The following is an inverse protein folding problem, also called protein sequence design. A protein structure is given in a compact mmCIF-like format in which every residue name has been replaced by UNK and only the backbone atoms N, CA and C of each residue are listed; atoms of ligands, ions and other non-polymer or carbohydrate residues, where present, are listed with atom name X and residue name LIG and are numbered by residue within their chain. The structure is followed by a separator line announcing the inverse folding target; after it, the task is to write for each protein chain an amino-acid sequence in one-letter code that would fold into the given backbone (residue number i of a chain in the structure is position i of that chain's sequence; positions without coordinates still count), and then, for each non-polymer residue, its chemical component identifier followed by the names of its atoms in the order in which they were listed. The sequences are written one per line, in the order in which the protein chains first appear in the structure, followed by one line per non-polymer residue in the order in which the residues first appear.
data_IF_220878804301
#
_entry.id   IF_220878804301
#
_cell.length_a   1.000
_cell.length_b   1.000
_cell.length_c   1.000
_cell.angle_alpha   90.00
_cell.angle_beta   90.00
_cell.angle_gamma   90.00
#
_symmetry.space_group_name_H-M   'P 1'
#
loop_
_entity.id
_entity.type
_entity.pdbx_description
1 polymer ?
#
# COMPACT_ATOMS: atom_id res chain seq x y z
N UNK A 1 -1.58 5.91 -11.60
CA UNK A 1 0.08 5.66 -11.55
C UNK A 1 -0.15 3.92 -10.21
N UNK A 2 1.15 3.44 -10.57
CA UNK A 2 1.29 2.48 -9.89
C UNK A 2 2.14 2.45 -8.77
N UNK A 3 2.08 2.04 -7.42
CA UNK A 3 3.04 2.18 -5.92
C UNK A 3 3.63 1.30 -5.58
N UNK A 4 4.98 0.87 -5.62
CA UNK A 4 5.26 -0.10 -4.49
C UNK A 4 4.69 0.16 -2.99
N UNK A 5 4.97 -1.27 -2.35
CA UNK A 5 4.98 -0.69 -1.24
C UNK A 5 5.42 -0.14 0.28
N UNK A 6 7.15 -0.10 -0.59
CA UNK A 6 7.55 1.19 -0.54
C UNK A 6 7.30 2.52 -0.28
N UNK A 7 7.59 2.79 -1.85
CA UNK A 7 6.69 4.00 -1.93
C UNK A 7 5.81 4.87 -1.04
N UNK A 8 4.28 3.58 -0.82
CA UNK A 8 2.82 3.90 -0.51
C UNK A 8 3.56 4.10 1.27
N UNK A 9 4.33 3.53 2.12
CA UNK A 9 4.41 3.08 3.23
C UNK A 9 5.69 4.71 3.32
N UNK A 10 6.20 4.94 2.80
CA UNK A 10 6.96 6.74 2.51
C UNK A 10 6.01 7.46 2.53
N UNK A 11 5.16 7.41 1.76
CA UNK A 11 3.86 8.25 1.75
C UNK A 11 2.87 8.91 2.84
N UNK A 12 2.30 7.40 3.39
CA UNK A 12 1.84 7.35 4.59
C UNK A 12 2.31 7.87 5.76
N UNK A 13 3.69 7.81 5.66
CA UNK A 13 4.77 8.37 6.79
C UNK A 13 5.02 6.96 8.00
N UNK A 14 4.68 5.58 7.36
CA UNK A 14 4.94 4.47 8.48
C UNK A 14 5.82 3.39 7.39
N UNK A 15 5.74 2.30 8.08
CA UNK A 15 6.81 1.16 7.84
C UNK A 15 5.93 0.33 6.93
N UNK A 16 7.33 -0.46 5.73
CA UNK A 16 6.32 -1.49 5.21
C UNK A 16 5.38 -2.56 5.79
N UNK A 17 6.13 -2.68 7.21
CA UNK A 17 5.39 -3.64 7.85
C UNK A 17 3.69 -3.03 8.59
N UNK A 18 3.94 -2.01 9.06
CA UNK A 18 2.29 -0.81 9.11
C UNK A 18 1.60 -1.33 7.61
N UNK A 19 1.85 -1.43 6.72
CA UNK A 19 1.15 -1.15 5.71
C UNK A 19 1.10 -3.12 5.41
N UNK A 20 1.84 -4.06 5.48
CA UNK A 20 1.21 -5.55 5.66
C UNK A 20 0.50 -5.77 6.65
N UNK A 21 0.62 -4.94 7.74
CA UNK A 21 -0.44 -4.93 8.95
C UNK A 21 -2.14 -4.72 8.04
N UNK A 22 -2.14 -3.51 7.66
CA UNK A 22 -3.19 -3.17 6.84
C UNK A 22 -3.43 -4.13 5.79
N UNK A 23 -2.71 -4.55 4.63
CA UNK A 23 -3.37 -5.68 4.21
C UNK A 23 -4.38 -6.56 4.86
N UNK A 24 -3.48 -7.32 6.33
CA UNK A 24 -3.91 -8.65 6.96
C UNK A 24 -5.12 -8.21 7.24
N UNK A 25 -4.86 -6.91 8.08
CA UNK A 25 -6.83 -6.35 8.40
C UNK A 25 -7.86 -6.04 7.36
N UNK A 26 -7.60 -6.23 6.12
CA UNK A 26 -8.51 -6.14 4.81
C UNK A 26 -8.73 -4.64 4.84
N UNK A 27 -8.08 -3.89 5.49
CA UNK A 27 -7.85 -2.19 5.28
C UNK A 27 -7.24 -1.64 4.04
N UNK A 28 -6.35 -2.58 3.50
CA UNK A 28 -5.95 -1.93 1.79
C UNK A 28 -5.77 -3.34 1.50
N UNK A 29 -6.06 -3.30 -0.16
CA UNK A 29 -5.89 -4.33 -0.62
C UNK A 29 -5.22 -4.35 -2.32
N UNK A 30 -3.90 -4.18 -2.30
CA UNK A 30 -3.30 -4.09 -3.07
C UNK A 30 -3.46 -5.03 -4.37
N UNK A 31 -3.25 -4.75 -5.82
CA UNK A 31 -3.46 -5.12 -7.05
C UNK A 31 -1.94 -6.35 -6.83
N UNK A 32 -2.33 -7.31 -7.54
CA UNK A 32 -1.27 -8.40 -8.09
C UNK A 32 -0.94 -8.24 -9.52
N UNK A 33 0.41 -8.07 -9.53
CA UNK A 33 0.69 -8.09 -11.23
C UNK A 33 2.26 -9.27 -10.89
N UNK A 34 1.79 -10.40 -11.42
CA UNK A 34 2.58 -11.36 -10.88
C UNK A 34 2.73 -11.62 -9.75
N UNK A 35 3.92 -11.62 -9.57
CA UNK A 35 4.41 -11.83 -7.81
C UNK A 35 4.86 -10.16 -7.25
N UNK A 36 4.64 -9.13 -7.85
CA UNK A 36 4.56 -8.08 -7.38
C UNK A 36 3.41 -7.77 -6.71
N UNK A 37 3.40 -6.60 -5.32
CA UNK A 37 1.99 -5.92 -4.78
C UNK A 37 2.33 -4.81 -5.64
N UNK A 38 1.14 -4.34 -5.92
CA UNK A 38 0.94 -2.75 -6.62
C UNK A 38 -0.20 -2.13 -6.33
N UNK A 39 -0.23 -0.96 -5.87
CA UNK A 39 -1.16 0.10 -4.95
C UNK A 39 -1.68 0.88 -6.51
N UNK A 40 -2.46 1.29 -6.32
CA UNK A 40 -3.49 2.48 -7.16
C UNK A 40 -2.86 3.81 -6.09
N UNK A 41 -3.55 4.79 -7.29
CA UNK A 41 -3.69 6.27 -6.73
C UNK A 41 -4.60 6.26 -5.40
N UNK A 42 -5.62 5.30 -5.36
CA UNK A 42 -7.11 5.28 -4.00
C UNK A 42 -6.28 4.57 -2.96
N UNK A 43 -5.05 3.54 -3.10
CA UNK A 43 -4.72 3.73 -2.05
C UNK A 43 -3.86 4.15 -1.13
N UNK A 44 -3.03 5.16 -2.21
CA UNK A 44 -2.63 5.65 -1.74
C UNK A 44 -3.48 7.28 -0.67
N UNK A 45 -4.35 7.59 -1.52
CA UNK A 45 -5.24 8.23 -1.07
C UNK A 45 -6.20 8.02 0.47
N UNK A 46 -6.10 6.44 0.34
CA UNK A 46 -6.49 6.11 1.80
C UNK A 46 -5.35 5.86 2.99
N UNK A 47 -3.98 5.88 2.38
CA UNK A 47 -2.66 5.98 3.42
C UNK A 47 -2.44 7.68 3.91
N UNK A 48 -2.99 8.28 3.09
CA UNK A 48 -2.64 9.64 3.20
C UNK A 48 -3.63 10.66 4.04
N UNK A 49 -4.56 9.89 4.35
CA UNK A 49 -5.94 10.42 4.68
C UNK A 49 -5.91 10.25 6.40
#
# INVERSE_FOLDING_TARGET
MSYSIGELAKIGGMTVHGLRFYEKEELVTPERQGKNRVYSEEDKKWIEF
#
